data_IF_201481696042
#
_entry.id   IF_201481696042
#
_cell.length_a   1.000
_cell.length_b   1.000
_cell.length_c   1.000
_cell.angle_alpha   90.00
_cell.angle_beta   90.00
_cell.angle_gamma   90.00
#
_symmetry.space_group_name_H-M   'P 1'
#
loop_
_entity.id
_entity.type
_entity.pdbx_description
1 polymer ?
#
# COMPACT_ATOMS: atom_id res chain seq x y z
N UNK A 1 -25.86 -33.99 67.04
CA UNK A 1 -27.26 -33.12 66.86
C UNK A 1 -27.08 -31.95 66.21
N UNK A 2 -27.59 -32.48 64.72
CA UNK A 2 -28.99 -31.93 64.47
C UNK A 2 -29.45 -31.34 64.07
N UNK A 3 -29.11 -30.24 63.01
CA UNK A 3 -30.30 -30.20 61.99
C UNK A 3 -29.67 -28.71 60.89
N UNK A 4 -30.08 -29.96 59.99
CA UNK A 4 -30.66 -29.08 58.43
C UNK A 4 -31.63 -28.24 58.46
N UNK A 5 -30.97 -27.14 57.99
CA UNK A 5 -32.40 -25.96 57.27
C UNK A 5 -32.10 -25.73 55.46
N UNK A 6 -32.72 -26.33 54.98
CA UNK A 6 -32.72 -26.01 53.56
C UNK A 6 -33.79 -24.85 53.16
N UNK A 7 -33.34 -23.34 53.02
CA UNK A 7 -34.06 -22.60 52.28
C UNK A 7 -34.58 -22.48 50.96
N UNK A 8 -35.47 -22.62 50.64
CA UNK A 8 -35.76 -22.44 48.85
C UNK A 8 -35.58 -21.47 47.85
N UNK A 9 -34.67 -21.76 46.89
CA UNK A 9 -34.38 -20.92 45.64
C UNK A 9 -35.72 -20.29 45.56
N UNK A 10 -35.29 -18.43 45.49
CA UNK A 10 -36.62 -18.01 44.69
C UNK A 10 -35.86 -18.02 43.16
N UNK A 11 -37.17 -18.35 42.33
CA UNK A 11 -37.12 -18.12 41.04
C UNK A 11 -37.31 -16.75 40.32
N UNK A 12 -36.33 -16.12 39.86
CA UNK A 12 -36.13 -14.68 39.18
C UNK A 12 -36.85 -15.20 37.51
N UNK A 13 -37.44 -14.91 37.42
CA UNK A 13 -38.32 -14.75 36.10
C UNK A 13 -37.69 -13.28 35.11
N UNK A 14 -36.85 -13.84 34.28
CA UNK A 14 -36.76 -12.80 33.25
C UNK A 14 -37.24 -12.65 32.01
N UNK A 15 -37.73 -11.93 32.25
CA UNK A 15 -39.12 -11.08 30.72
C UNK A 15 -38.07 -11.22 29.82
N UNK A 16 -38.38 -11.80 28.81
CA UNK A 16 -37.78 -12.49 27.23
C UNK A 16 -38.14 -10.74 26.61
N UNK A 17 -36.99 -10.16 26.58
CA UNK A 17 -37.39 -9.38 25.45
C UNK A 17 -36.94 -9.85 24.11
N UNK A 18 -37.64 -10.78 23.07
CA UNK A 18 -37.43 -10.52 22.01
C UNK A 18 -36.52 -9.90 21.18
N UNK A 19 -35.80 -9.49 21.38
CA UNK A 19 -35.01 -8.57 20.22
C UNK A 19 -35.29 -9.62 18.46
N UNK A 20 -35.86 -9.06 17.65
CA UNK A 20 -36.14 -9.03 16.51
C UNK A 20 -34.42 -8.71 16.15
N UNK A 21 -34.02 -9.65 15.63
CA UNK A 21 -32.45 -9.39 14.73
C UNK A 21 -33.18 -8.72 13.70
N UNK A 22 -33.04 -8.14 13.11
CA UNK A 22 -33.04 -7.34 11.65
C UNK A 22 -31.84 -8.11 10.96
N UNK A 23 -32.59 -8.75 9.67
CA UNK A 23 -31.40 -9.27 9.06
C UNK A 23 -30.38 -8.58 8.50
N UNK A 24 -29.10 -8.91 8.97
CA UNK A 24 -27.79 -8.47 8.19
C UNK A 24 -27.90 -7.91 6.77
N UNK A 25 -27.76 -7.38 5.86
CA UNK A 25 -27.50 -7.68 4.39
C UNK A 25 -26.38 -8.10 4.06
N UNK A 26 -26.50 -9.25 3.28
CA UNK A 26 -25.60 -10.33 2.79
C UNK A 26 -24.33 -9.52 2.40
N UNK A 27 -22.96 -10.49 2.39
CA UNK A 27 -21.72 -9.76 2.21
C UNK A 27 -21.74 -9.30 1.02
N UNK A 28 -22.25 -8.19 -0.12
CA UNK A 28 -22.29 -7.58 -1.58
C UNK A 28 -20.39 -8.27 -1.41
N UNK A 29 -20.03 -9.12 -2.68
CA UNK A 29 -19.21 -10.02 -3.20
C UNK A 29 -18.79 -8.74 -4.39
N UNK A 30 -17.33 -8.39 -3.09
CA UNK A 30 -16.80 -7.38 -3.94
C UNK A 30 -16.17 -8.05 -5.14
N UNK A 31 -16.16 -7.65 -6.12
CA UNK A 31 -15.90 -8.25 -7.61
C UNK A 31 -14.07 -8.32 -7.27
N UNK A 32 -13.70 -9.72 -7.08
CA UNK A 32 -12.45 -9.65 -7.31
C UNK A 32 -11.99 -9.28 -8.26
N UNK A 33 -10.78 -8.15 -7.99
CA UNK A 33 -10.28 -7.55 -9.51
C UNK A 33 -9.44 -8.58 -9.85
N UNK A 34 -9.79 -9.22 -11.08
CA UNK A 34 -9.13 -9.67 -11.76
C UNK A 34 -7.28 -8.90 -12.18
N UNK A 35 -6.51 -8.97 -11.84
CA UNK A 35 -5.74 -8.66 -12.48
C UNK A 35 -5.30 -9.08 -13.78
N UNK A 36 -6.13 -8.23 -15.01
CA UNK A 36 -5.68 -8.32 -16.11
C UNK A 36 -4.24 -8.27 -16.45
N UNK A 37 -3.78 -9.63 -17.24
CA UNK A 37 -2.69 -9.89 -17.48
C UNK A 37 -2.07 -8.46 -18.45
N UNK A 38 -1.01 -7.23 -17.68
CA UNK A 38 -0.42 -6.54 -18.13
C UNK A 38 -0.57 -6.49 -19.31
N UNK A 39 -0.92 -5.80 -20.49
CA UNK A 39 -0.57 -6.16 -22.14
C UNK A 39 0.56 -6.23 -22.13
N UNK A 40 1.41 -7.05 -22.83
CA UNK A 40 2.81 -7.57 -22.84
C UNK A 40 3.86 -6.34 -23.76
N UNK A 41 2.68 -5.07 -24.24
CA UNK A 41 3.70 -4.51 -25.38
C UNK A 41 3.07 -3.25 -24.26
N UNK A 42 4.56 -1.98 -24.53
CA UNK A 42 3.91 -0.37 -23.86
C UNK A 42 3.25 -0.32 -24.85
N UNK A 43 2.10 0.31 -23.76
CA UNK A 43 0.90 1.17 -24.18
C UNK A 43 1.10 2.70 -25.24
N UNK A 44 0.88 3.63 -25.78
CA UNK A 44 1.47 4.69 -26.20
C UNK A 44 1.86 5.68 -25.74
N UNK A 45 1.32 5.62 -24.16
CA UNK A 45 1.60 6.67 -23.34
C UNK A 45 2.73 6.01 -21.90
N UNK A 46 2.93 4.54 -22.19
CA UNK A 46 3.99 4.43 -21.64
C UNK A 46 5.72 4.77 -22.64
N UNK A 47 4.97 4.50 -24.34
CA UNK A 47 6.58 4.73 -24.85
C UNK A 47 6.56 6.39 -24.69
N UNK A 48 5.71 7.16 -24.48
CA UNK A 48 5.82 8.46 -24.26
C UNK A 48 6.83 8.95 -23.27
N UNK A 49 6.30 8.47 -21.96
CA UNK A 49 7.21 7.86 -20.66
C UNK A 49 8.92 7.69 -20.84
N UNK A 50 8.90 6.23 -21.53
CA UNK A 50 10.04 5.76 -21.50
C UNK A 50 11.15 6.72 -22.40
N UNK A 51 10.73 7.17 -23.28
CA UNK A 51 11.52 8.37 -24.26
C UNK A 51 12.15 9.48 -23.34
N UNK A 52 11.39 10.06 -22.31
CA UNK A 52 12.40 11.02 -21.35
C UNK A 52 12.95 10.73 -19.92
N UNK A 53 13.05 9.28 -19.99
CA UNK A 53 13.81 8.51 -18.92
C UNK A 53 15.07 8.01 -19.32
N UNK A 54 16.42 8.04 -18.72
CA UNK A 54 17.43 8.06 -19.09
C UNK A 54 17.30 6.21 -19.02
N UNK A 55 17.71 5.41 -20.63
CA UNK A 55 17.51 4.09 -20.59
C UNK A 55 17.54 3.31 -19.47
N UNK A 56 18.72 3.86 -19.09
CA UNK A 56 19.41 2.91 -17.62
C UNK A 56 18.87 2.77 -16.85
N UNK A 57 17.56 3.77 -16.51
CA UNK A 57 16.29 3.88 -15.27
C UNK A 57 15.36 2.64 -15.46
N UNK A 58 15.46 2.35 -17.18
CA UNK A 58 14.16 1.50 -17.53
C UNK A 58 14.17 0.28 -16.82
N UNK A 59 12.90 -0.13 -16.60
CA UNK A 59 13.16 -1.34 -16.08
C UNK A 59 13.29 -2.22 -16.75
N UNK A 60 14.10 -3.47 -16.01
CA UNK A 60 15.01 -4.79 -16.73
C UNK A 60 15.05 -5.71 -15.91
N UNK A 61 15.55 -6.84 -15.97
CA UNK A 61 15.91 -8.25 -16.04
C UNK A 61 17.23 -8.19 -15.42
N UNK A 62 17.43 -8.12 -14.14
CA UNK A 62 19.18 -8.14 -13.99
C UNK A 62 19.52 -9.19 -12.94
N UNK A 63 21.10 -9.79 -13.28
CA UNK A 63 21.92 -10.96 -12.14
C UNK A 63 21.45 -9.86 -10.80
N UNK A 64 21.06 -10.82 -9.80
CA UNK A 64 21.41 -9.91 -8.33
C UNK A 64 21.67 -11.10 -7.71
N UNK A 65 22.82 -10.79 -6.74
CA UNK A 65 23.55 -11.28 -5.60
C UNK A 65 23.43 -10.44 -4.15
N UNK A 66 22.32 -9.81 -4.29
CA UNK A 66 22.32 -8.77 -3.08
C UNK A 66 21.34 -9.59 -1.80
N UNK A 67 21.32 -8.80 -0.73
CA UNK A 67 20.44 -9.40 0.67
C UNK A 67 18.86 -9.85 -0.24
N UNK A 68 18.41 -10.23 0.51
CA UNK A 68 17.13 -10.59 0.59
C UNK A 68 16.54 -11.80 0.17
N UNK A 69 15.35 -12.36 -0.65
CA UNK A 69 14.53 -13.22 -0.96
C UNK A 69 13.75 -13.35 -1.90
N UNK A 70 13.37 -14.24 -2.66
CA UNK A 70 12.32 -13.93 -3.92
C UNK A 70 10.65 -13.25 -3.37
N UNK A 71 9.90 -12.31 -3.67
CA UNK A 71 8.79 -11.57 -3.30
C UNK A 71 9.49 -10.35 -2.43
N UNK A 72 10.40 -10.12 -2.06
CA UNK A 72 11.26 -8.84 -1.03
C UNK A 72 11.38 -7.93 -2.49
N UNK A 73 11.20 -6.79 -2.04
CA UNK A 73 11.43 -5.30 -2.77
C UNK A 73 13.18 -4.67 -1.76
N UNK A 74 13.91 -4.61 -2.12
CA UNK A 74 15.03 -4.18 -1.79
C UNK A 74 15.41 -2.81 -2.34
N UNK A 75 15.51 -1.32 -2.02
CA UNK A 75 15.32 -0.08 -2.21
C UNK A 75 17.53 0.54 -1.89
N UNK A 76 17.70 0.02 -3.04
CA UNK A 76 19.06 1.37 -3.36
C UNK A 76 18.92 2.62 -2.70
N UNK A 77 18.94 3.34 -2.51
CA UNK A 77 18.58 4.83 -2.56
C UNK A 77 20.14 6.12 -2.76
N UNK A 78 21.34 4.89 -2.47
CA UNK A 78 22.57 5.75 -3.40
C UNK A 78 22.68 5.59 -4.67
N UNK A 79 22.53 4.18 -5.33
CA UNK A 79 22.11 3.86 -6.52
C UNK A 79 20.69 4.42 -7.44
N UNK A 80 20.01 4.98 -6.64
CA UNK A 80 18.37 5.59 -7.15
C UNK A 80 17.41 4.31 -8.01
N UNK A 81 18.17 2.81 -7.29
CA UNK A 81 17.42 1.60 -8.10
C UNK A 81 16.26 0.88 -7.29
N UNK A 82 15.22 0.17 -7.46
CA UNK A 82 14.70 -0.42 -6.82
C UNK A 82 14.72 -1.97 -7.36
N UNK A 83 14.79 -3.09 -6.31
CA UNK A 83 14.96 -4.56 -6.98
C UNK A 83 13.73 -5.18 -6.44
N UNK A 84 13.19 -5.76 -7.31
CA UNK A 84 12.10 -6.48 -6.70
C UNK A 84 12.45 -8.14 -7.41
N UNK A 85 12.67 -8.98 -6.07
CA UNK A 85 14.06 -9.77 -6.02
C UNK A 85 13.20 -11.25 -6.58
N UNK A 86 13.48 -11.85 -7.81
CA UNK A 86 13.06 -12.71 -8.61
C UNK A 86 13.75 -14.24 -7.60
N UNK A 87 12.97 -15.43 -8.07
CA UNK A 87 13.62 -16.88 -8.07
C UNK A 87 15.07 -17.00 -9.08
N UNK A 88 15.69 -17.35 -9.07
CA UNK A 88 17.11 -17.62 -9.78
C UNK A 88 18.15 -16.93 -9.34
N UNK A 89 18.14 -16.43 -8.75
CA UNK A 89 19.37 -14.97 -8.34
C UNK A 89 19.20 -14.09 -9.42
N UNK A 90 17.98 -13.84 -9.88
CA UNK A 90 17.79 -12.55 -10.86
C UNK A 90 16.47 -10.94 -10.00
N UNK A 91 16.46 -10.37 -10.11
CA UNK A 91 15.62 -9.67 -9.97
C UNK A 91 15.32 -8.64 -11.13
N UNK A 92 14.11 -7.79 -10.88
CA UNK A 92 13.34 -6.73 -12.09
C UNK A 92 14.01 -5.44 -11.24
N UNK A 93 14.51 -4.73 -12.01
CA UNK A 93 15.26 -3.53 -11.31
C UNK A 93 14.56 -2.15 -11.78
N UNK A 94 14.39 -1.30 -11.43
CA UNK A 94 13.67 0.14 -11.74
C UNK A 94 14.35 1.15 -11.00
N UNK A 95 14.57 2.20 -11.95
CA UNK A 95 14.89 3.23 -11.38
C UNK A 95 14.18 4.49 -10.51
N UNK A 96 14.18 4.65 -9.34
CA UNK A 96 13.37 5.46 -9.02
C UNK A 96 13.97 6.76 -8.57
N UNK A 97 13.26 7.69 -8.23
CA UNK A 97 13.22 8.66 -7.22
C UNK A 97 13.29 8.50 -5.77
N UNK A 98 14.20 9.08 -5.34
CA UNK A 98 14.26 9.10 -3.72
C UNK A 98 13.69 10.20 -2.55
N UNK A 99 13.15 10.37 -1.36
CA UNK A 99 12.80 11.30 -0.85
C UNK A 99 13.98 12.47 -0.38
N UNK A 100 14.20 13.66 -0.38
CA UNK A 100 14.89 14.67 -0.06
C UNK A 100 15.73 14.43 1.26
N UNK A 101 16.88 15.21 1.49
CA UNK A 101 17.67 14.63 2.49
C UNK A 101 16.84 15.39 3.86
N UNK A 102 16.57 14.27 4.70
CA UNK A 102 16.11 14.64 6.01
C UNK A 102 14.37 13.46 6.22
N UNK A 103 14.57 13.21 4.62
CA UNK A 103 13.32 12.02 4.77
C UNK A 103 13.90 10.81 4.07
N UNK A 104 14.79 10.54 4.41
CA UNK A 104 15.36 9.43 4.22
C UNK A 104 14.92 8.42 5.67
N UNK A 105 14.82 6.76 5.15
CA UNK A 105 14.84 6.06 6.07
C UNK A 105 15.06 5.05 5.71
N UNK A 106 15.45 4.29 6.79
CA UNK A 106 16.18 2.52 6.95
C UNK A 106 15.64 1.59 7.59
N UNK A 107 15.88 0.44 7.06
CA UNK A 107 15.44 -0.82 7.67
C UNK A 107 14.69 -1.92 6.78
N UNK A 108 13.92 -2.36 7.39
CA UNK A 108 12.43 -3.48 6.35
C UNK A 108 11.10 -2.80 7.55
N UNK A 109 10.41 -2.70 6.17
CA UNK A 109 8.88 -2.63 6.37
C UNK A 109 8.22 -3.46 5.36
N UNK A 110 7.04 -3.76 6.29
CA UNK A 110 6.20 -4.61 5.34
C UNK A 110 5.12 -4.06 4.42
N UNK A 111 4.73 -4.21 3.33
CA UNK A 111 4.06 -3.39 2.48
C UNK A 111 2.27 -3.79 2.89
N UNK A 112 1.47 -3.00 4.17
CA UNK A 112 0.30 -3.51 4.50
C UNK A 112 -1.06 -2.94 3.40
N UNK A 113 -0.32 -2.36 2.52
CA UNK A 113 -1.50 -2.28 1.37
C UNK A 113 -1.53 -1.64 0.07
N UNK A 114 -1.66 -2.13 -0.93
CA UNK A 114 -1.41 -1.18 -2.36
C UNK A 114 -2.91 -0.65 -2.86
N UNK A 115 -2.71 0.19 -3.51
CA UNK A 115 -4.06 1.31 -4.23
C UNK A 115 -3.84 1.53 -5.59
N UNK A 116 -4.77 1.47 -6.49
CA UNK A 116 -4.43 2.24 -7.71
C UNK A 116 -5.09 3.49 -7.66
N UNK A 117 -4.68 4.25 -8.49
CA UNK A 117 -5.02 6.40 -7.80
C UNK A 117 -5.24 6.70 -6.73
N UNK A 118 -4.44 6.22 -5.92
CA UNK A 118 -4.46 6.46 -4.27
C UNK A 118 -5.08 8.13 -4.42
N UNK A 119 -6.08 8.45 -3.31
CA UNK A 119 -5.92 9.82 -2.96
C UNK A 119 -4.68 10.28 -2.45
N UNK A 120 -4.96 11.16 -2.39
CA UNK A 120 -3.18 12.40 -1.58
C UNK A 120 -3.68 13.19 -0.56
N UNK A 121 -3.28 13.36 0.58
CA UNK A 121 -3.41 13.74 1.84
C UNK A 121 -2.02 14.00 2.45
N UNK A 122 -1.59 15.69 1.58
CA UNK A 122 -0.45 16.21 2.95
C UNK A 122 -0.01 16.33 3.57
N UNK A 123 1.10 15.54 4.22
CA UNK A 123 0.87 15.62 5.45
C UNK A 123 1.52 17.26 5.99
N UNK A 124 1.06 17.68 7.60
CA UNK A 124 0.40 19.01 8.09
C UNK A 124 2.14 19.04 7.94
N UNK A 125 3.06 18.95 7.81
CA UNK A 125 4.56 19.66 7.97
C UNK A 125 4.27 19.99 6.59
N UNK A 126 4.33 19.61 5.05
CA UNK A 126 4.37 19.89 4.05
C UNK A 126 3.70 21.44 3.85
N UNK A 127 2.41 21.14 4.48
CA UNK A 127 1.45 21.72 4.22
C UNK A 127 1.65 23.19 4.90
N UNK A 128 2.54 22.95 5.82
CA UNK A 128 3.05 24.30 6.70
C UNK A 128 4.34 25.34 5.80
N UNK A 129 5.30 23.77 5.17
CA UNK A 129 6.26 24.67 3.87
C UNK A 129 5.96 24.94 2.95
N UNK A 130 4.43 24.23 2.35
CA UNK A 130 4.05 24.71 1.32
C UNK A 130 2.38 25.13 1.27
N UNK A 131 1.88 26.11 2.13
CA UNK A 131 0.78 26.12 2.11
C UNK A 131 -0.08 26.36 0.64
N UNK A 132 0.28 26.73 -0.34
CA UNK A 132 -0.35 26.77 -1.66
C UNK A 132 -0.71 25.12 -2.28
N UNK A 133 -0.06 24.04 -1.81
CA UNK A 133 -0.47 22.62 -2.23
C UNK A 133 -2.10 22.69 -1.60
N UNK A 134 -3.11 21.66 -2.30
CA UNK A 134 -4.54 21.37 -1.65
C UNK A 134 -4.16 20.87 -0.72
N UNK A 135 -5.60 20.63 0.07
CA UNK A 135 -5.59 19.83 1.28
C UNK A 135 -6.10 18.02 0.90
N UNK A 136 -6.05 17.90 -0.12
CA UNK A 136 -6.63 16.46 -0.45
C UNK A 136 -6.51 16.88 -2.14
N UNK A 137 -6.36 15.63 -3.00
CA UNK A 137 -6.07 15.30 -3.87
C UNK A 137 -6.84 13.77 -4.28
N UNK A 138 -7.59 13.94 -4.94
CA UNK A 138 -8.38 12.24 -5.51
C UNK A 138 -7.91 11.78 -6.34
N UNK A 139 -7.62 10.94 -6.33
CA UNK A 139 -7.10 9.82 -7.64
C UNK A 139 -7.14 10.14 -8.92
N UNK A 140 -5.87 9.99 -9.60
CA UNK A 140 -5.80 10.60 -11.04
C UNK A 140 -4.53 11.06 -11.56
N UNK A 141 -4.63 11.54 -13.03
CA UNK A 141 -3.11 11.88 -13.42
C UNK A 141 -2.19 13.07 -13.05
N UNK A 142 -3.31 13.78 -12.25
CA UNK A 142 -2.38 14.87 -11.63
C UNK A 142 -2.05 14.68 -10.19
N UNK A 143 -2.53 13.70 -9.63
CA UNK A 143 -2.19 13.47 -8.37
C UNK A 143 -0.23 13.17 -8.33
N UNK A 144 0.25 13.61 -7.08
CA UNK A 144 1.80 12.99 -7.06
C UNK A 144 2.34 11.95 -6.85
N UNK A 145 1.42 11.17 -6.53
CA UNK A 145 1.21 9.59 -6.02
C UNK A 145 1.58 8.79 -7.41
N UNK A 146 1.06 9.33 -7.86
CA UNK A 146 0.68 8.39 -9.77
C UNK A 146 0.06 7.51 -9.65
N UNK A 147 0.31 6.89 -10.47
CA UNK A 147 -1.37 5.65 -11.04
C UNK A 147 -1.32 4.61 -9.23
N UNK A 148 -0.36 4.11 -9.07
CA UNK A 148 -0.48 3.26 -7.90
C UNK A 148 0.75 3.63 -6.29
N UNK A 149 0.36 2.86 -5.44
CA UNK A 149 0.96 3.32 -4.45
C UNK A 149 0.87 2.31 -3.27
N UNK A 150 2.09 1.51 -2.59
CA UNK A 150 2.32 1.06 -1.59
C UNK A 150 2.84 1.36 -0.41
N UNK A 151 1.55 1.08 0.90
CA UNK A 151 1.62 1.86 2.52
C UNK A 151 2.96 0.55 2.90
N UNK A 152 3.27 1.31 3.20
CA UNK A 152 4.69 0.70 4.54
C UNK A 152 4.51 0.83 5.72
N UNK A 153 3.57 -0.38 6.49
CA UNK A 153 2.68 -0.40 7.85
C UNK A 153 1.89 0.85 8.12
N UNK A 154 2.25 1.31 9.56
CA UNK A 154 1.61 2.24 10.02
C UNK A 154 2.47 3.67 9.67
N UNK A 155 3.60 3.64 9.10
CA UNK A 155 4.06 4.98 8.90
C UNK A 155 3.80 5.78 7.44
N UNK A 156 3.83 7.13 7.46
CA UNK A 156 3.85 8.32 6.37
C UNK A 156 4.45 7.81 4.88
N UNK A 157 5.61 6.74 4.98
CA UNK A 157 6.39 6.17 3.84
C UNK A 157 5.75 4.94 2.90
N UNK A 158 5.72 5.67 1.62
CA UNK A 158 5.04 4.77 0.42
C UNK A 158 5.71 4.76 -0.38
N UNK A 159 5.63 3.70 -1.54
CA UNK A 159 6.35 3.55 -2.46
C UNK A 159 5.40 3.60 -3.75
N UNK A 160 5.59 4.94 -4.45
CA UNK A 160 4.56 5.62 -5.07
C UNK A 160 4.70 5.69 -6.91
N UNK A 161 4.35 5.45 -7.70
CA UNK A 161 4.15 6.38 -9.07
C UNK A 161 4.77 7.85 -8.83
N UNK A 162 4.58 8.29 -10.03
CA UNK A 162 4.35 10.27 -9.98
C UNK A 162 3.91 10.32 -11.53
N UNK A 163 3.48 11.80 -11.40
CA UNK A 163 2.66 12.52 -12.18
C UNK A 163 3.72 13.45 -12.90
N UNK A 164 5.40 13.21 -12.33
CA UNK A 164 6.02 13.64 -13.23
C UNK A 164 7.65 12.95 -13.22
N UNK A 165 8.10 12.21 -14.04
CA UNK A 165 8.98 10.91 -13.95
C UNK A 165 10.34 11.27 -14.38
N UNK A 166 10.61 13.04 -14.85
CA UNK A 166 11.58 13.73 -15.08
C UNK A 166 12.78 14.82 -13.90
#
# INVERSE_FOLDING_TARGET
>A
MTGDAQGPARRSAVDGYGALAAPHPAPVAQPRARFAALPTGPGPEESAVARAIDPRYARQVVAYDGPGRAGQIVIDTNAKYLYLIQPGGQAIRYGIGVGRPGFVWTGAKTITAKREWPDWTPPAEMLRRRPDLPRHMVGGPENPLGARAMYLGSTLYRIHGTNAPW
#
